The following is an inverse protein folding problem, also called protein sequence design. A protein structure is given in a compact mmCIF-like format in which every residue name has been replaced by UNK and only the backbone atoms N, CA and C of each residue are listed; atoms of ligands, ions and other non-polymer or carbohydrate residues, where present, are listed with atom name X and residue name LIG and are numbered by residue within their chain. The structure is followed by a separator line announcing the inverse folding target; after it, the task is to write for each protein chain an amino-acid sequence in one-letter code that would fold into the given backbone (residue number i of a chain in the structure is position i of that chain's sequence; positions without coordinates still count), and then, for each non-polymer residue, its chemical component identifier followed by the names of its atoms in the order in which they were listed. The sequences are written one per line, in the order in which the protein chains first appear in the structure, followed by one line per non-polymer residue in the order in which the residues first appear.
data_IF_487538850308
#
_entry.id   IF_487538850308
#
_cell.length_a   1.000
_cell.length_b   1.000
_cell.length_c   1.000
_cell.angle_alpha   90.00
_cell.angle_beta   90.00
_cell.angle_gamma   90.00
#
_symmetry.space_group_name_H-M   'P 1'
#
loop_
_entity.id
_entity.type
_entity.pdbx_description
1 polymer ?
#
# COMPACT_ATOMS: atom_id res chain seq x y z
N UNK A 1 34.02 18.67 -14.07
CA UNK A 1 32.61 18.96 -13.83
C UNK A 1 31.98 17.98 -12.80
N UNK A 2 32.16 17.18 -12.25
CA UNK A 2 31.46 15.60 -11.85
C UNK A 2 30.00 15.88 -11.43
N UNK A 3 29.03 15.63 -12.23
CA UNK A 3 27.95 15.18 -12.45
C UNK A 3 27.56 14.47 -10.68
N UNK A 4 27.01 15.08 -9.59
CA UNK A 4 26.32 14.62 -8.80
C UNK A 4 25.29 14.27 -9.10
N UNK A 5 25.36 12.85 -9.46
CA UNK A 5 23.82 11.81 -9.73
C UNK A 5 23.49 12.11 -7.71
N UNK A 6 22.59 12.51 -7.64
CA UNK A 6 21.53 12.42 -6.55
C UNK A 6 20.82 10.67 -6.65
N UNK A 7 20.88 10.14 -5.85
CA UNK A 7 20.63 9.01 -6.24
C UNK A 7 18.68 9.55 -4.86
N UNK A 8 18.35 9.72 -5.85
CA UNK A 8 16.73 9.59 -5.59
C UNK A 8 16.90 8.32 -4.53
N UNK A 9 16.16 8.41 -3.45
CA UNK A 9 15.92 7.38 -2.57
C UNK A 9 14.85 6.50 -2.99
N UNK A 10 14.84 4.81 -3.35
CA UNK A 10 14.12 4.56 -4.17
C UNK A 10 12.83 4.35 -3.53
N UNK A 11 11.68 5.14 -3.76
CA UNK A 11 10.12 4.86 -2.83
C UNK A 11 9.80 3.00 -3.25
N UNK A 12 9.18 2.50 -1.79
CA UNK A 12 9.26 1.46 -1.89
C UNK A 12 7.68 1.15 -1.34
N UNK A 13 6.55 0.02 -1.87
CA UNK A 13 5.42 -0.09 -1.83
C UNK A 13 5.24 -1.30 -1.56
N UNK A 14 4.35 -1.14 -0.40
CA UNK A 14 3.74 -2.74 0.37
C UNK A 14 2.42 -2.85 -0.30
N UNK A 15 2.09 -4.09 -0.98
CA UNK A 15 0.93 -4.65 -1.49
C UNK A 15 0.57 -5.76 -0.92
N UNK A 16 -0.69 -5.94 -0.60
CA UNK A 16 -1.86 -6.96 -0.08
C UNK A 16 -2.87 -6.69 -0.65
N UNK A 17 -2.67 -8.00 -1.67
CA UNK A 17 -3.72 -8.52 -2.25
C UNK A 17 -4.14 -9.99 -2.42
N UNK A 18 -5.38 -10.64 -2.03
CA UNK A 18 -5.33 -12.14 -2.21
C UNK A 18 -5.68 -12.48 -3.53
N UNK A 19 -6.23 -11.25 -3.90
CA UNK A 19 -6.58 -12.10 -5.69
C UNK A 19 -5.33 -11.88 -6.49
N UNK A 20 -4.77 -13.00 -6.87
CA UNK A 20 -3.26 -13.22 -7.79
C UNK A 20 -3.43 -12.04 -8.96
N UNK A 21 -4.73 -11.80 -9.76
CA UNK A 21 -4.42 -11.31 -10.96
C UNK A 21 -4.34 -9.73 -10.35
N UNK A 22 -5.30 -9.22 -9.48
CA UNK A 22 -5.18 -7.86 -9.23
C UNK A 22 -3.80 -7.18 -8.31
N UNK A 23 -3.47 -8.65 -7.59
CA UNK A 23 -2.17 -8.59 -7.00
C UNK A 23 -0.58 -8.10 -8.27
N UNK A 24 -0.74 -8.99 -8.83
CA UNK A 24 0.18 -8.76 -10.30
C UNK A 24 0.43 -7.44 -11.24
N UNK A 25 -1.40 -6.91 -11.30
CA UNK A 25 -1.89 -5.73 -12.12
C UNK A 25 -1.09 -4.53 -11.09
N UNK A 26 -1.46 -4.69 -9.54
CA UNK A 26 -1.10 -3.44 -9.21
C UNK A 26 0.33 -3.32 -9.14
N UNK A 27 1.13 -4.53 -8.53
CA UNK A 27 2.69 -4.77 -8.21
C UNK A 27 3.37 -4.27 -9.86
N UNK A 28 2.40 -4.82 -10.82
CA UNK A 28 3.52 -4.12 -12.09
C UNK A 28 3.19 -2.69 -12.37
N UNK A 29 1.90 -2.25 -11.80
CA UNK A 29 1.93 -0.77 -12.40
C UNK A 29 2.63 0.06 -11.63
N UNK A 30 3.22 -0.57 -10.40
CA UNK A 30 4.21 0.13 -9.44
C UNK A 30 5.46 0.18 -9.83
N UNK A 31 5.50 -1.17 -9.63
CA UNK A 31 7.17 -1.05 -10.78
C UNK A 31 7.55 -0.08 -12.22
N UNK A 32 6.72 -0.42 -12.83
CA UNK A 32 6.77 0.79 -13.84
C UNK A 32 6.94 2.01 -13.91
N UNK A 33 6.01 2.64 -12.77
CA UNK A 33 6.62 3.85 -12.22
C UNK A 33 7.50 4.16 -11.61
N UNK A 34 8.69 3.10 -11.28
CA UNK A 34 9.90 3.39 -10.63
C UNK A 34 9.71 2.93 -9.54
N UNK A 35 9.06 2.42 -8.89
CA UNK A 35 9.01 2.12 -7.38
C UNK A 35 9.31 0.44 -6.93
N UNK A 36 10.14 0.49 -5.88
CA UNK A 36 10.58 -0.76 -5.21
C UNK A 36 8.98 -1.75 -4.83
N UNK A 37 9.14 -2.91 -5.04
CA UNK A 37 7.59 -3.99 -4.71
C UNK A 37 7.80 -4.69 -3.72
N UNK A 38 7.17 -4.94 -2.59
CA UNK A 38 7.05 -5.99 -2.18
C UNK A 38 5.87 -6.58 -1.73
N UNK A 39 5.20 -7.61 -2.51
CA UNK A 39 3.83 -8.09 -2.02
C UNK A 39 3.79 -9.55 -1.06
N UNK A 40 2.45 -9.82 -0.76
CA UNK A 40 2.14 -10.41 -0.37
C UNK A 40 0.17 -10.90 -0.72
N UNK A 41 0.09 -12.09 -0.38
CA UNK A 41 -1.17 -12.53 -0.66
C UNK A 41 -2.01 -12.40 0.83
N UNK A 42 -1.41 -12.08 1.64
CA UNK A 42 -2.67 -12.69 3.27
C UNK A 42 -2.14 -10.79 3.69
N UNK A 43 -2.93 -10.64 4.70
CA UNK A 43 -2.63 -9.46 5.71
C UNK A 43 -1.76 -10.26 6.73
N UNK A 44 -2.09 -11.53 7.18
CA UNK A 44 -1.40 -12.01 7.98
C UNK A 44 0.35 -12.45 7.89
N UNK A 45 0.48 -12.33 6.26
CA UNK A 45 1.63 -12.72 6.13
C UNK A 45 2.33 -10.98 6.02
N UNK A 46 1.81 -10.17 5.68
CA UNK A 46 2.28 -8.77 5.86
C UNK A 46 2.81 -7.81 7.18
N UNK A 47 1.63 -8.36 8.16
CA UNK A 47 2.15 -8.40 9.11
C UNK A 47 2.88 -9.04 9.72
N UNK A 48 3.72 -10.30 9.47
CA UNK A 48 4.23 -10.77 9.94
C UNK A 48 5.64 -10.55 9.51
N UNK A 49 5.83 -9.94 8.23
CA UNK A 49 6.57 -8.92 8.05
C UNK A 49 7.23 -7.64 8.58
N UNK A 50 5.66 -6.79 8.82
CA UNK A 50 6.50 -5.76 9.88
C UNK A 50 6.58 -5.95 11.26
N UNK A 51 6.28 -7.44 11.63
CA UNK A 51 6.59 -7.63 12.92
C UNK A 51 8.31 -8.22 13.25
N UNK A 52 8.87 -8.54 11.49
CA UNK A 52 10.28 -8.49 11.49
C UNK A 52 11.25 -7.63 11.63
N UNK A 53 10.67 -6.97 11.94
CA UNK A 53 10.93 -5.19 12.20
C UNK A 53 11.75 -4.45 10.73
N UNK A 54 11.12 -4.68 9.52
CA UNK A 54 12.10 -4.14 8.49
C UNK A 54 12.01 -2.83 8.11
N UNK A 55 13.08 -2.25 7.47
CA UNK A 55 12.49 -0.45 6.72
C UNK A 55 10.88 -0.55 6.77
N UNK A 56 10.37 0.59 6.98
CA UNK A 56 8.98 0.76 6.58
C UNK A 56 8.91 1.38 5.12
N UNK A 57 8.11 0.89 4.71
CA UNK A 57 7.69 1.19 2.94
C UNK A 57 7.51 2.83 3.06
N UNK A 58 7.70 3.11 2.38
CA UNK A 58 7.08 4.36 1.76
C UNK A 58 5.10 4.35 1.59
N UNK A 59 4.40 3.20 0.87
CA UNK A 59 3.33 3.03 1.00
C UNK A 59 3.10 1.86 1.46
N UNK A 60 1.99 1.74 2.04
CA UNK A 60 1.01 0.17 2.15
C UNK A 60 -0.44 0.56 1.32
N UNK A 61 -0.70 -0.26 -0.17
CA UNK A 61 -1.13 -0.82 -0.97
C UNK A 61 -2.36 -2.10 -0.69
N UNK A 62 -3.18 -1.89 0.34
CA UNK A 62 -3.78 -2.94 1.06
C UNK A 62 -5.68 -2.95 0.09
N UNK A 63 -6.07 -4.10 -0.08
CA UNK A 63 -7.18 -4.63 -0.25
C UNK A 63 -7.78 -5.09 1.25
N UNK A 64 -9.15 -4.29 1.23
CA UNK A 64 -10.07 -4.78 3.03
C UNK A 64 -10.19 -6.20 3.11
N UNK A 65 -11.07 -6.44 2.30
CA UNK A 65 -11.38 -7.96 2.25
C UNK A 65 -10.61 -9.23 1.66
N UNK A 66 -9.57 -9.67 2.77
CA UNK A 66 -9.16 -10.94 2.71
C UNK A 66 -9.51 -12.09 3.82
N UNK A 67 -8.85 -13.36 3.56
CA UNK A 67 -9.15 -14.41 4.31
C UNK A 67 -7.84 -14.37 5.18
N UNK A 68 -8.45 -15.07 6.25
CA UNK A 68 -6.77 -14.89 7.49
C UNK A 68 -7.45 -14.29 8.98
N UNK A 69 -6.59 -14.28 9.98
CA UNK A 69 -6.81 -13.87 11.15
C UNK A 69 -7.05 -12.16 10.90
N UNK A 70 -6.60 -11.55 10.05
CA UNK A 70 -6.35 -10.04 10.03
C UNK A 70 -6.78 -9.64 8.43
N UNK A 71 -7.96 -8.86 8.55
CA UNK A 71 -8.48 -8.51 7.13
C UNK A 71 -7.54 -7.14 6.97
N UNK A 72 -7.74 -6.50 5.89
CA UNK A 72 -6.85 -5.24 5.48
C UNK A 72 -6.87 -3.89 6.31
N UNK A 73 -8.18 -3.76 6.84
CA UNK A 73 -8.56 -2.94 8.02
C UNK A 73 -7.80 -2.82 8.87
N UNK A 74 -7.89 -4.24 10.01
CA UNK A 74 -6.94 -5.04 10.79
C UNK A 74 -5.45 -4.64 10.53
N UNK A 75 -5.58 -5.12 9.31
CA UNK A 75 -3.56 -4.53 9.22
C UNK A 75 -3.26 -3.31 8.84
N UNK A 76 -4.08 -2.49 8.32
CA UNK A 76 -4.10 -0.68 8.41
C UNK A 76 -4.38 0.05 9.52
N UNK A 77 -4.87 -0.81 10.72
CA UNK A 77 -4.80 -0.05 12.14
C UNK A 77 -3.87 -0.53 12.83
N UNK A 78 -3.36 -1.55 12.72
CA UNK A 78 -1.57 -2.29 13.22
C UNK A 78 -0.62 -1.36 12.80
N UNK A 79 -0.45 -1.21 11.57
CA UNK A 79 0.03 -0.56 10.69
C UNK A 79 0.35 1.01 10.93
N UNK A 80 -1.34 1.91 11.05
CA UNK A 80 -1.12 2.98 11.76
C UNK A 80 -0.89 2.92 12.68
N UNK A 81 -1.22 2.38 14.17
CA UNK A 81 -0.72 2.11 15.44
C UNK A 81 0.95 2.38 15.72
N UNK A 82 1.91 1.46 14.74
CA UNK A 82 3.46 1.05 14.75
C UNK A 82 4.07 2.05 14.19
N UNK A 83 3.59 3.10 12.60
CA UNK A 83 3.71 3.61 11.45
C UNK A 83 2.39 4.95 11.69
N UNK A 84 2.75 5.88 12.64
CA UNK A 84 2.07 6.77 12.50
C UNK A 84 1.61 7.92 11.17
N UNK A 85 2.63 8.06 10.66
CA UNK A 85 2.61 8.45 9.46
C UNK A 85 3.04 8.14 8.31
N UNK A 86 2.90 6.62 8.33
CA UNK A 86 2.70 5.79 7.07
C UNK A 86 1.92 6.07 6.17
N UNK A 87 1.94 6.80 4.55
CA UNK A 87 0.74 6.42 3.80
C UNK A 87 0.11 5.49 3.71
N UNK A 88 -1.19 5.08 3.81
CA UNK A 88 -2.35 3.96 3.51
C UNK A 88 -3.21 4.38 2.10
N UNK A 89 -3.04 3.65 1.21
CA UNK A 89 -4.24 3.54 0.32
C UNK A 89 -5.08 2.28 0.33
N UNK A 90 -5.92 2.30 0.99
CA UNK A 90 -7.13 0.99 1.05
C UNK A 90 -7.85 0.68 -0.12
N UNK A 91 -7.90 -0.12 -0.91
CA UNK A 91 -9.06 -0.48 -2.17
C UNK A 91 -9.75 -1.43 -1.99
N UNK A 92 -11.64 -1.40 -1.88
CA UNK A 92 -12.28 -2.84 -2.13
C UNK A 92 -13.41 -2.02 -2.57
N UNK A 93 -14.32 -3.07 -3.23
CA UNK A 93 -15.28 -2.90 -3.94
C UNK A 93 -16.75 -2.42 -3.30
N UNK A 94 -16.63 -2.55 -1.46
CA UNK A 94 -17.52 -2.68 -0.79
C UNK A 94 -17.44 -1.58 0.54
N UNK A 95 -15.87 -1.75 1.24
CA UNK A 95 -16.11 -1.33 1.78
C UNK A 95 -14.46 -1.24 2.54
N UNK A 96 -14.33 0.53 3.35
CA UNK A 96 -13.11 0.66 3.53
C UNK A 96 -13.06 2.57 3.71
N UNK A 97 -14.20 3.31 2.95
CA UNK A 97 -14.58 4.55 2.93
C UNK A 97 -14.04 5.18 4.31
N UNK A 98 -15.09 4.35 5.59
CA UNK A 98 -15.28 4.86 6.53
C UNK A 98 -13.64 5.06 7.34
N UNK A 99 -12.79 4.29 6.95
CA UNK A 99 -11.61 4.10 7.79
C UNK A 99 -10.64 5.28 7.16
N UNK A 100 -10.69 5.43 6.03
CA UNK A 100 -9.86 6.75 5.53
C UNK A 100 -9.95 7.87 5.56
N UNK A 101 -11.67 8.17 6.09
CA UNK A 101 -12.31 9.32 6.62
C UNK A 101 -11.36 9.67 7.95
N UNK A 102 -11.39 8.33 8.58
CA UNK A 102 -11.23 8.78 9.99
C UNK A 102 -9.58 9.07 10.31
N UNK A 103 -8.92 8.54 9.75
CA UNK A 103 -7.35 8.37 9.47
C UNK A 103 -6.31 9.36 8.55
N UNK A 104 -5.56 9.99 9.31
CA UNK A 104 -4.78 11.18 8.33
C UNK A 104 -3.80 10.09 7.60
N UNK A 105 -3.30 10.68 6.55
CA UNK A 105 -2.95 9.98 5.75
C UNK A 105 -3.30 8.90 5.23
N UNK A 106 -4.65 8.40 5.19
CA UNK A 106 -5.10 7.27 4.53
C UNK A 106 -6.28 7.78 3.70
N UNK A 107 -6.09 6.81 2.35
CA UNK A 107 -7.30 7.26 0.87
C UNK A 107 -7.88 5.91 0.97
N UNK A 108 -8.94 5.76 0.42
CA UNK A 108 -9.88 4.97 -0.38
C UNK A 108 -10.04 5.35 -1.48
N UNK A 109 -9.51 4.01 -2.32
CA UNK A 109 -9.85 4.08 -3.66
C UNK A 109 -10.87 2.38 -3.98
N UNK A 110 -11.66 2.87 -4.68
CA UNK A 110 -12.87 2.04 -4.87
C UNK A 110 -12.43 1.04 -5.88
N UNK A 111 -12.98 -0.14 -6.12
CA UNK A 111 -12.76 -1.02 -7.14
C UNK A 111 -13.94 -1.27 -7.82
N UNK A 112 -14.00 -1.33 -9.38
CA UNK A 112 -12.70 -1.24 -9.88
C UNK A 112 -11.90 0.31 -10.16
N UNK A 113 -10.83 0.20 -10.04
CA UNK A 113 -9.88 0.91 -10.67
C UNK A 113 -9.22 1.42 -11.88
N UNK A 114 -8.71 2.38 -12.28
CA UNK A 114 -8.10 2.29 -13.91
C UNK A 114 -6.90 2.71 -12.71
N UNK A 115 -5.58 2.31 -13.54
CA UNK A 115 -4.12 2.95 -13.54
C UNK A 115 -4.28 4.29 -12.93
N UNK A 116 -4.46 5.60 -13.56
CA UNK A 116 -4.98 6.79 -13.83
C UNK A 116 -5.22 6.86 -11.99
N UNK A 117 -5.89 6.33 -11.81
CA UNK A 117 -6.94 6.83 -10.64
C UNK A 117 -6.62 5.85 -9.24
N UNK A 118 -5.72 5.03 -9.88
CA UNK A 118 -4.43 4.50 -8.37
C UNK A 118 -3.00 5.46 -8.46
N UNK A 119 -2.20 5.70 -9.72
CA UNK A 119 -1.47 6.64 -9.22
C UNK A 119 -1.79 8.13 -8.46
N UNK A 120 -2.80 8.85 -9.28
CA UNK A 120 -3.55 9.70 -8.91
C UNK A 120 -3.34 9.73 -7.07
N UNK A 121 -4.02 8.91 -6.81
CA UNK A 121 -4.12 8.16 -5.43
C UNK A 121 -2.98 8.52 -4.15
N UNK A 122 -2.15 7.88 -5.20
CA UNK A 122 -0.78 7.95 -4.39
C UNK A 122 -0.15 9.55 -4.34
N UNK A 123 -0.07 9.94 -5.54
CA UNK A 123 0.25 11.42 -5.35
C UNK A 123 -0.85 12.41 -4.01
N UNK A 124 -1.95 12.20 -4.04
CA UNK A 124 -2.37 12.58 -2.95
C UNK A 124 -2.07 12.63 -1.80
N UNK A 125 -1.09 11.24 -1.80
CA UNK A 125 -0.24 10.92 -0.16
C UNK A 125 0.90 11.38 -0.44
N UNK A 126 1.51 12.02 -1.52
CA UNK A 126 2.89 12.63 -1.73
C UNK A 126 3.79 11.42 -1.56
N UNK A 127 3.08 10.27 -2.70
CA UNK A 127 3.84 8.95 -2.87
C UNK A 127 4.22 8.97 -4.25
#
# INVERSE_FOLDING_TARGET
MTDVVSSAAVTTVLVVEDDPVLRSLATEVFEMEGYAVQSFDTADAAWCWFEADPLPPDLLFTDVRMPGQLDGLALAKQVRQRFPQLPILVSSGYTGQQYAEREDRALFLPKPWTIDQLLKACGQLGV
#
